data_IF_620615880055
#
_entry.id   IF_620615880055
#
_cell.length_a   1.000
_cell.length_b   1.000
_cell.length_c   1.000
_cell.angle_alpha   90.00
_cell.angle_beta   90.00
_cell.angle_gamma   90.00
#
_symmetry.space_group_name_H-M   'P 1'
#
loop_
_entity.id
_entity.type
_entity.pdbx_description
1 polymer ?
#
# COMPACT_ATOMS: atom_id res chain seq x y z
N UNK A 1 -23.64 17.00 13.91
CA UNK A 1 -24.12 17.52 12.71
C UNK A 1 -24.55 16.64 11.69
N UNK A 2 -26.05 16.35 11.45
CA UNK A 2 -26.92 16.04 10.26
C UNK A 2 -25.72 16.11 9.57
N UNK A 3 -25.44 14.92 8.57
CA UNK A 3 -25.11 14.78 7.28
C UNK A 3 -25.76 15.50 6.40
N UNK A 4 -25.28 16.66 5.90
CA UNK A 4 -25.91 17.46 4.64
C UNK A 4 -26.52 16.69 3.48
N UNK A 5 -28.09 16.47 3.83
CA UNK A 5 -28.35 15.55 2.57
C UNK A 5 -28.35 16.59 1.00
N UNK A 6 -27.34 16.23 0.15
CA UNK A 6 -27.97 16.87 -1.39
C UNK A 6 -28.39 16.13 -2.00
N UNK A 7 -29.47 16.72 -2.40
CA UNK A 7 -30.56 16.14 -3.88
C UNK A 7 -29.86 16.29 -5.29
N UNK A 8 -30.30 15.17 -5.92
CA UNK A 8 -29.30 15.21 -7.11
C UNK A 8 -30.49 15.65 -8.19
N UNK A 9 -30.45 16.59 -8.77
CA UNK A 9 -31.29 17.65 -9.81
C UNK A 9 -31.97 16.61 -11.13
N UNK A 10 -33.29 16.80 -11.71
CA UNK A 10 -33.37 15.86 -12.36
C UNK A 10 -32.57 15.74 -13.79
N UNK A 11 -32.30 14.69 -14.74
CA UNK A 11 -30.75 14.74 -15.65
C UNK A 11 -29.88 14.88 -15.70
N UNK A 12 -29.36 14.78 -13.78
CA UNK A 12 -27.70 14.84 -13.68
C UNK A 12 -27.60 13.82 -13.07
N UNK A 13 -26.29 13.00 -12.97
CA UNK A 13 -25.86 11.92 -12.23
C UNK A 13 -24.73 12.28 -11.72
N UNK A 14 -24.86 11.67 -10.36
CA UNK A 14 -23.77 11.57 -9.47
C UNK A 14 -22.82 10.64 -9.51
N UNK A 15 -21.21 10.45 -9.63
CA UNK A 15 -20.57 9.23 -9.34
C UNK A 15 -19.53 9.52 -8.08
N UNK A 16 -19.04 8.95 -7.03
CA UNK A 16 -18.70 8.93 -5.93
C UNK A 16 -17.14 7.93 -6.10
N UNK A 17 -16.26 8.40 -6.62
CA UNK A 17 -15.12 7.48 -6.29
C UNK A 17 -14.15 7.85 -4.94
N UNK A 18 -14.15 6.62 -4.22
CA UNK A 18 -13.02 6.39 -2.73
C UNK A 18 -11.89 5.74 -3.17
N UNK A 19 -11.12 5.59 -2.49
CA UNK A 19 -10.32 5.11 -1.77
C UNK A 19 -10.16 3.49 -2.18
N UNK A 20 -9.39 2.84 -3.10
CA UNK A 20 -9.11 1.09 -3.21
C UNK A 20 -8.78 0.82 -2.02
N UNK A 21 -8.76 -0.57 -1.54
CA UNK A 21 -8.22 -1.41 -0.67
C UNK A 21 -6.90 -2.34 -1.58
N UNK A 22 -6.92 -2.21 -2.85
CA UNK A 22 -5.66 -3.24 -3.31
C UNK A 22 -5.33 -1.76 -4.21
N UNK A 23 -4.34 -1.72 -4.62
CA UNK A 23 -3.06 -0.94 -5.66
C UNK A 23 -4.23 -1.05 -6.83
N UNK A 24 -3.92 0.01 -7.54
CA UNK A 24 -4.85 0.10 -9.23
C UNK A 24 -4.44 1.38 -9.62
N UNK A 25 -5.17 1.61 -10.97
CA UNK A 25 -5.08 3.07 -11.58
C UNK A 25 -6.65 2.80 -12.13
N UNK A 26 -7.17 3.19 -12.12
CA UNK A 26 -8.64 4.10 -13.08
C UNK A 26 -8.51 5.22 -13.04
N UNK A 27 -9.00 5.57 -14.43
CA UNK A 27 -9.69 6.77 -14.90
C UNK A 27 -11.41 6.69 -14.82
N UNK A 28 -11.26 8.12 -14.17
CA UNK A 28 -12.86 8.60 -14.15
C UNK A 28 -13.38 9.17 -15.38
N UNK A 29 -14.90 8.98 -15.45
CA UNK A 29 -15.12 9.53 -16.68
C UNK A 29 -14.79 11.17 -16.85
N UNK A 30 -14.37 12.20 -15.82
CA UNK A 30 -14.64 13.23 -16.07
C UNK A 30 -12.52 13.40 -16.20
N UNK A 31 -12.23 12.24 -16.67
CA UNK A 31 -10.84 12.23 -17.52
C UNK A 31 -9.88 12.47 -16.26
N UNK A 32 -10.02 12.21 -14.69
CA UNK A 32 -8.93 12.12 -13.42
C UNK A 32 -8.58 10.87 -13.31
N UNK A 33 -7.00 10.86 -13.21
CA UNK A 33 -6.40 9.38 -12.79
C UNK A 33 -6.78 8.96 -11.53
N UNK A 34 -6.87 7.76 -11.04
CA UNK A 34 -6.81 7.74 -9.38
C UNK A 34 -5.61 6.35 -9.21
N UNK A 35 -4.72 7.01 -8.67
CA UNK A 35 -4.06 5.82 -8.22
C UNK A 35 -3.79 5.26 -7.19
N UNK A 36 -4.13 4.15 -6.65
CA UNK A 36 -4.45 3.59 -5.62
C UNK A 36 -3.07 2.89 -5.01
N UNK A 37 -2.68 3.01 -3.87
CA UNK A 37 -1.48 2.00 -3.37
C UNK A 37 -2.29 1.25 -2.40
N UNK A 38 -3.17 1.20 -1.74
CA UNK A 38 -3.58 0.26 -1.06
C UNK A 38 -3.67 0.40 0.44
N UNK A 39 -4.03 -0.73 0.82
CA UNK A 39 -3.96 -0.91 2.68
C UNK A 39 -2.68 -0.79 2.79
N UNK A 40 -1.89 -1.56 2.76
CA UNK A 40 -0.62 -1.90 3.13
C UNK A 40 -0.03 -3.26 2.15
N UNK A 41 1.30 -3.54 2.16
CA UNK A 41 1.65 -4.40 1.60
C UNK A 41 3.19 -5.04 2.07
N UNK A 42 3.51 -5.81 2.27
CA UNK A 42 4.76 -6.35 2.02
C UNK A 42 6.19 -6.51 1.07
N UNK A 43 5.43 -5.64 0.37
CA UNK A 43 6.54 -5.24 -1.18
C UNK A 43 5.91 -3.86 -2.01
N UNK A 44 5.94 -2.79 -0.57
CA UNK A 44 5.39 -1.13 -1.52
C UNK A 44 6.55 -1.18 -2.19
N UNK A 45 7.53 -1.19 -2.49
CA UNK A 45 8.10 -0.46 -3.53
C UNK A 45 7.89 -0.88 -4.78
N UNK A 46 8.10 -2.42 -5.12
CA UNK A 46 7.69 -2.89 -6.29
C UNK A 46 5.89 -2.49 -6.49
N UNK A 47 5.03 -2.56 -5.78
CA UNK A 47 3.83 -1.96 -6.13
C UNK A 47 3.84 -0.45 -6.78
N UNK A 48 4.65 0.12 -5.60
CA UNK A 48 4.94 1.56 -6.29
C UNK A 48 5.27 2.16 -7.97
N UNK A 49 6.16 0.89 -8.01
CA UNK A 49 7.11 0.75 -9.21
C UNK A 49 6.00 0.91 -10.68
N UNK A 50 5.02 -0.87 -9.91
CA UNK A 50 4.34 -1.21 -11.52
C UNK A 50 3.02 0.01 -11.28
N UNK A 51 3.15 0.15 -10.33
CA UNK A 51 1.46 1.60 -10.20
C UNK A 51 1.76 2.62 -11.08
N UNK A 52 3.46 3.28 -10.62
CA UNK A 52 3.86 4.17 -11.18
C UNK A 52 4.53 3.79 -12.86
N UNK A 53 4.41 3.35 -12.95
CA UNK A 53 4.49 2.85 -14.64
C UNK A 53 3.77 2.53 -15.63
N UNK A 54 2.26 1.93 -14.70
CA UNK A 54 0.98 2.37 -15.09
C UNK A 54 0.70 4.07 -15.08
N UNK A 55 0.66 4.80 -14.55
CA UNK A 55 0.41 5.96 -14.59
C UNK A 55 1.26 6.76 -15.36
N UNK A 56 2.76 6.46 -15.65
CA UNK A 56 3.79 7.17 -16.79
C UNK A 56 2.74 7.04 -18.23
N UNK A 57 2.57 6.07 -18.38
CA UNK A 57 2.09 4.91 -19.76
C UNK A 57 0.34 6.07 -20.11
N UNK A 58 -0.09 6.05 -18.71
CA UNK A 58 -1.57 6.68 -19.16
C UNK A 58 -1.41 7.99 -19.88
N UNK A 59 -0.13 8.51 -18.83
CA UNK A 59 0.01 10.12 -18.86
C UNK A 59 0.38 10.42 -20.59
N UNK A 60 1.13 9.33 -20.79
CA UNK A 60 1.77 9.66 -22.56
C UNK A 60 0.66 9.01 -23.85
N UNK A 61 0.08 7.89 -23.10
CA UNK A 61 -0.75 7.26 -24.09
C UNK A 61 -2.54 7.88 -24.28
N UNK A 62 -2.56 8.19 -23.52
CA UNK A 62 -4.33 8.69 -23.14
C UNK A 62 -4.34 10.21 -22.07
N UNK A 63 -3.59 11.14 -22.81
CA UNK A 63 -4.07 12.57 -22.02
C UNK A 63 -5.44 12.72 -22.06
N UNK A 64 -5.64 13.03 -20.95
CA UNK A 64 -7.18 13.21 -20.29
C UNK A 64 -6.84 15.03 -20.02
N UNK A 65 -8.23 15.56 -19.71
CA UNK A 65 -8.44 16.93 -19.72
C UNK A 65 -9.82 16.59 -18.95
N UNK A 66 -9.55 17.67 -17.54
CA UNK A 66 -10.96 17.47 -16.39
C UNK A 66 -11.34 18.75 -16.40
N UNK A 67 -12.65 18.93 -16.20
CA UNK A 67 -13.02 20.09 -15.65
C UNK A 67 -12.95 20.19 -14.28
N UNK A 68 -11.91 20.52 -13.63
CA UNK A 68 -12.29 20.69 -12.23
C UNK A 68 -12.71 21.85 -10.69
N UNK A 69 -13.78 21.65 -9.90
CA UNK A 69 -14.59 22.64 -9.59
C UNK A 69 -13.14 23.39 -8.64
N UNK A 70 -12.78 24.68 -8.80
CA UNK A 70 -12.09 25.00 -7.89
C UNK A 70 -11.97 25.48 -6.55
N UNK A 71 -10.99 24.82 -5.66
CA UNK A 71 -10.48 24.85 -4.47
C UNK A 71 -11.00 23.42 -3.80
N UNK A 72 -9.47 23.06 -2.72
CA UNK A 72 -9.96 22.26 -2.03
C UNK A 72 -10.39 22.44 -1.10
N UNK A 73 -11.33 21.93 -0.52
CA UNK A 73 -12.03 21.77 0.53
C UNK A 73 -12.96 23.17 1.06
N UNK A 74 -13.60 23.68 0.18
CA UNK A 74 -14.61 24.48 -0.12
C UNK A 74 -15.46 24.67 -1.07
N UNK A 75 -15.67 23.23 -2.03
CA UNK A 75 -16.94 23.59 -2.32
C UNK A 75 -17.85 22.81 -1.92
N UNK A 76 -19.43 23.22 -2.29
CA UNK A 76 -20.49 22.77 -1.87
C UNK A 76 -20.63 22.19 -2.80
N UNK A 77 -21.52 20.69 -2.86
CA UNK A 77 -21.65 19.83 -3.58
C UNK A 77 -22.87 20.18 -4.37
N UNK A 78 -23.43 21.20 -3.62
CA UNK A 78 -24.86 21.92 -4.35
C UNK A 78 -24.49 22.76 -5.78
N UNK A 79 -23.23 23.38 -6.04
CA UNK A 79 -22.96 24.14 -6.49
C UNK A 79 -22.41 23.90 -7.89
N UNK A 80 -22.08 22.19 -7.92
CA UNK A 80 -22.10 21.61 -9.13
C UNK A 80 -23.43 21.40 -10.16
N UNK A 81 -24.16 21.31 -9.18
CA UNK A 81 -25.56 21.13 -10.52
C UNK A 81 -26.32 22.32 -10.37
N UNK A 82 -25.48 23.53 -10.26
CA UNK A 82 -25.88 25.24 -10.38
C UNK A 82 -26.07 25.63 -12.36
N UNK A 83 -26.68 26.11 -12.29
CA UNK A 83 -27.45 26.36 -13.57
C UNK A 83 -26.23 27.23 -14.50
N UNK A 84 -26.11 28.11 -12.78
CA UNK A 84 -25.05 29.14 -13.33
C UNK A 84 -23.39 28.45 -13.88
N UNK A 85 -22.60 28.40 -14.18
CA UNK A 85 -21.47 28.04 -14.59
C UNK A 85 -20.57 28.35 -13.33
N UNK A 86 -20.25 26.86 -12.63
CA UNK A 86 -19.39 26.71 -11.69
C UNK A 86 -17.96 27.04 -11.65
N UNK A 87 -17.26 28.07 -11.34
CA UNK A 87 -15.97 28.03 -11.21
C UNK A 87 -15.18 26.74 -11.35
N UNK A 88 -14.25 26.07 -12.31
CA UNK A 88 -14.05 25.62 -13.19
C UNK A 88 -13.19 25.27 -13.97
N UNK A 89 -11.53 25.09 -13.42
CA UNK A 89 -10.56 24.79 -13.78
C UNK A 89 -9.87 23.89 -14.85
N UNK A 90 -10.11 24.08 -16.49
CA UNK A 90 -9.68 23.04 -17.04
C UNK A 90 -8.06 22.39 -16.43
N UNK A 91 -7.79 21.27 -16.47
CA UNK A 91 -6.50 20.51 -15.83
C UNK A 91 -6.41 19.42 -16.74
N UNK A 92 -4.72 19.40 -16.86
CA UNK A 92 -4.21 18.25 -17.89
C UNK A 92 -3.91 17.31 -17.39
N UNK A 93 -4.34 16.33 -17.56
CA UNK A 93 -3.60 14.89 -16.89
C UNK A 93 -3.97 15.05 -15.51
N UNK A 94 -5.08 14.95 -14.48
CA UNK A 94 -4.74 15.57 -13.07
C UNK A 94 -4.61 14.05 -12.77
N UNK A 95 -3.60 13.92 -11.93
CA UNK A 95 -3.60 12.18 -10.89
C UNK A 95 -3.70 12.53 -9.50
N UNK A 96 -4.90 11.96 -8.96
CA UNK A 96 -5.06 11.90 -7.42
C UNK A 96 -4.26 10.14 -6.86
N UNK A 97 -3.74 10.81 -6.17
CA UNK A 97 -2.82 9.32 -5.29
C UNK A 97 -3.53 9.17 -4.06
N UNK A 98 -3.58 7.70 -3.64
CA UNK A 98 -4.50 7.71 -2.64
C UNK A 98 -3.18 6.13 -1.30
N UNK A 99 -3.48 7.00 -0.45
CA UNK A 99 -2.83 5.73 0.82
C UNK A 99 -3.61 5.79 1.80
N UNK A 100 -3.85 4.12 2.19
CA UNK A 100 -4.47 3.89 3.68
C UNK A 100 -3.20 3.99 4.18
N UNK A 101 -3.76 4.06 5.72
CA UNK A 101 -3.10 4.23 6.57
C UNK A 101 -1.72 3.70 7.15
N UNK A 102 -2.26 1.91 6.92
CA UNK A 102 -1.15 1.33 6.72
C UNK A 102 0.26 1.41 5.55
N UNK A 103 -0.53 1.40 4.43
CA UNK A 103 0.24 1.80 3.16
C UNK A 103 1.67 3.39 3.60
N UNK A 104 0.84 4.35 4.11
CA UNK A 104 1.53 5.47 4.55
C UNK A 104 2.18 5.10 5.62
N UNK A 105 2.04 3.99 6.68
CA UNK A 105 3.15 3.54 7.57
C UNK A 105 3.72 2.94 7.11
N UNK A 106 3.77 1.93 6.73
CA UNK A 106 4.94 1.17 5.68
C UNK A 106 6.11 1.97 4.55
N UNK A 107 5.69 3.25 4.27
CA UNK A 107 6.37 4.10 3.74
C UNK A 107 7.35 4.79 4.66
N UNK A 108 6.96 5.30 5.69
CA UNK A 108 7.41 6.24 6.84
C UNK A 108 8.04 4.79 7.37
N UNK A 109 8.59 3.76 7.65
CA UNK A 109 8.83 2.55 8.16
C UNK A 109 10.57 2.95 8.34
N UNK A 110 10.89 3.31 7.01
CA UNK A 110 12.61 3.38 6.28
C UNK A 110 12.46 4.17 5.64
N UNK A 111 13.78 4.92 5.83
CA UNK A 111 14.02 6.11 4.64
C UNK A 111 14.74 5.99 3.60
N UNK A 112 14.62 4.96 3.40
CA UNK A 112 14.90 4.29 1.94
C UNK A 112 13.59 4.19 1.16
N UNK A 113 12.78 3.67 1.93
CA UNK A 113 11.14 3.33 0.93
C UNK A 113 10.85 5.10 0.77
N UNK A 114 10.92 5.37 1.88
CA UNK A 114 10.28 7.28 1.74
C UNK A 114 11.23 7.94 0.75
N UNK A 115 12.24 7.70 0.51
CA UNK A 115 12.71 8.39 -0.70
C UNK A 115 12.52 8.47 -2.05
N UNK A 116 12.52 6.60 -1.93
CA UNK A 116 11.85 6.12 -3.62
C UNK A 116 10.35 6.72 -3.65
N UNK A 117 9.48 7.10 -2.89
CA UNK A 117 8.22 7.08 -2.56
C UNK A 117 8.40 8.78 -3.45
N UNK A 118 9.59 9.85 -2.79
CA UNK A 118 8.96 10.82 -3.13
C UNK A 118 9.69 11.17 -4.28
N UNK A 119 11.06 10.42 -4.75
CA UNK A 119 11.07 9.88 -6.03
C UNK A 119 10.44 9.75 -7.31
N UNK A 120 9.15 9.12 -6.94
CA UNK A 120 8.34 8.48 -8.64
C UNK A 120 7.42 9.73 -8.00
N UNK A 121 7.05 10.55 -7.11
CA UNK A 121 6.19 11.49 -6.98
C UNK A 121 6.44 12.72 -7.74
N UNK A 122 7.97 13.04 -7.48
CA UNK A 122 8.45 14.44 -8.23
C UNK A 122 8.66 13.75 -9.63
N UNK A 123 9.09 12.88 -9.87
CA UNK A 123 9.58 12.60 -11.22
C UNK A 123 8.37 12.87 -12.12
N UNK A 124 7.09 12.10 -11.62
CA UNK A 124 5.64 11.99 -12.16
C UNK A 124 5.14 13.46 -12.93
N UNK A 125 5.11 14.36 -11.58
CA UNK A 125 4.99 15.90 -12.09
C UNK A 125 5.68 16.38 -12.71
N UNK A 126 6.94 16.07 -13.45
CA UNK A 126 8.26 16.58 -14.34
C UNK A 126 8.05 15.98 -15.68
N UNK A 127 7.10 14.93 -15.90
CA UNK A 127 6.69 13.95 -17.12
C UNK A 127 6.50 15.12 -18.56
N UNK A 128 5.90 16.22 -18.29
CA UNK A 128 5.71 17.08 -19.45
C UNK A 128 5.57 18.36 -18.69
N UNK A 129 5.53 19.71 -19.79
CA UNK A 129 4.95 21.34 -19.35
C UNK A 129 4.15 21.04 -19.86
N UNK A 130 2.90 22.05 -19.10
CA UNK A 130 3.18 22.28 -17.74
C UNK A 130 3.14 20.75 -16.88
N UNK A 131 3.38 21.45 -15.53
CA UNK A 131 3.62 20.12 -14.68
C UNK A 131 1.89 18.98 -14.44
N UNK A 132 2.31 18.22 -14.70
CA UNK A 132 1.24 16.87 -14.07
C UNK A 132 0.40 17.40 -12.62
N UNK A 133 -0.38 18.16 -13.07
CA UNK A 133 -1.41 18.48 -11.41
C UNK A 133 -1.21 17.03 -10.65
N UNK A 134 -0.94 17.27 -9.09
CA UNK A 134 -1.22 16.04 -8.48
C UNK A 134 -1.53 16.13 -6.91
N UNK A 135 -2.52 15.15 -6.48
CA UNK A 135 -2.93 15.26 -5.51
C UNK A 135 -2.81 14.03 -4.52
N UNK A 136 -2.50 13.78 -3.31
CA UNK A 136 -2.05 12.66 -2.47
C UNK A 136 -3.91 12.63 -1.28
N UNK A 137 -4.14 11.88 -1.59
CA UNK A 137 -5.35 11.17 -0.39
C UNK A 137 -4.80 10.59 0.89
N UNK A 138 -4.59 10.77 2.19
CA UNK A 138 -4.16 10.24 3.28
C UNK A 138 -5.48 9.29 3.89
N UNK A 139 -5.87 8.43 3.73
CA UNK A 139 -7.34 7.40 4.32
C UNK A 139 -7.22 7.09 5.58
N UNK A 140 -7.78 6.82 6.35
CA UNK A 140 -7.83 6.38 7.78
C UNK A 140 -7.05 7.75 9.14
N UNK A 141 -7.13 7.47 10.09
CA UNK A 141 -6.86 8.71 11.35
C UNK A 141 -5.83 8.51 11.42
N UNK A 142 -5.01 9.57 12.24
CA UNK A 142 -4.11 10.03 12.27
C UNK A 142 -2.84 9.27 12.70
N UNK A 143 -2.11 8.71 12.55
CA UNK A 143 -1.17 7.79 12.56
C UNK A 143 0.37 9.27 13.26
N UNK A 144 1.48 8.19 14.69
CA UNK A 144 2.25 9.78 14.48
C UNK A 144 3.08 10.23 13.48
N UNK A 145 3.34 9.22 12.66
CA UNK A 145 4.43 10.17 11.44
C UNK A 145 3.71 10.55 10.33
N UNK A 146 2.76 10.62 10.51
CA UNK A 146 1.24 11.33 9.24
C UNK A 146 1.73 12.54 9.12
N UNK A 147 2.05 13.51 10.07
CA UNK A 147 2.55 14.81 10.23
C UNK A 147 4.01 14.91 9.20
N UNK A 148 4.84 14.04 9.58
CA UNK A 148 6.10 14.17 8.73
C UNK A 148 5.96 14.00 7.27
N UNK A 149 5.36 12.75 7.27
CA UNK A 149 4.77 12.33 5.84
C UNK A 149 4.12 13.19 4.99
N UNK A 150 2.72 13.64 5.18
CA UNK A 150 2.50 14.74 4.52
C UNK A 150 3.40 16.16 4.51
N UNK A 151 3.48 16.43 5.36
CA UNK A 151 4.43 17.49 5.33
C UNK A 151 5.72 17.41 3.89
N UNK A 152 6.37 16.12 4.51
CA UNK A 152 7.48 15.86 2.58
C UNK A 152 6.85 16.06 1.43
N UNK A 153 5.94 15.46 1.21
CA UNK A 153 4.52 15.39 0.17
C UNK A 153 4.07 16.95 -0.11
N UNK A 154 3.54 17.61 0.42
CA UNK A 154 3.78 19.15 1.00
C UNK A 154 5.04 19.63 0.25
N UNK A 155 6.39 20.03 0.58
CA UNK A 155 7.57 19.92 0.29
C UNK A 155 7.79 19.86 -1.33
N UNK A 156 7.04 18.89 -1.90
CA UNK A 156 7.11 18.95 -3.48
C UNK A 156 5.86 19.32 -3.96
N UNK A 157 4.89 20.29 -3.30
CA UNK A 157 4.41 20.85 -4.06
C UNK A 157 2.81 20.13 -4.02
N UNK A 158 2.93 18.93 -3.49
CA UNK A 158 1.53 18.21 -3.95
C UNK A 158 0.79 18.47 -2.61
N UNK A 159 -0.27 18.95 -3.19
CA UNK A 159 -1.57 19.35 -2.27
C UNK A 159 -1.92 17.91 -1.14
N UNK A 160 -2.01 17.46 0.28
CA UNK A 160 -2.24 16.46 0.93
C UNK A 160 -3.48 17.07 1.51
N UNK A 161 -4.58 15.96 1.05
CA UNK A 161 -6.31 15.73 1.83
C UNK A 161 -6.40 14.65 2.23
N UNK A 162 -7.44 14.79 3.32
CA UNK A 162 -8.09 13.71 4.08
C UNK A 162 -9.98 13.88 3.66
N UNK A 163 -9.82 12.76 3.52
CA UNK A 163 -11.82 12.39 3.38
C UNK A 163 -12.34 12.53 4.15
N UNK A 164 -13.64 13.41 4.30
CA UNK A 164 -14.62 13.81 5.28
C UNK A 164 -15.24 12.52 5.72
N UNK A 165 -16.19 12.05 4.42
CA UNK A 165 -17.12 11.11 4.59
C UNK A 165 -16.56 9.83 5.38
N UNK A 166 -17.68 8.64 5.94
CA UNK A 166 -17.44 7.62 6.25
C UNK A 166 -17.11 6.85 5.22
N UNK A 167 -17.54 7.33 3.90
CA UNK A 167 -17.77 6.36 2.34
C UNK A 167 -16.11 7.30 1.61
N UNK A 168 -15.19 7.51 2.47
CA UNK A 168 -14.04 7.67 2.06
C UNK A 168 -13.76 8.70 0.51
N UNK A 169 -14.88 9.36 0.21
CA UNK A 169 -14.97 9.72 -1.20
C UNK A 169 -13.70 11.00 -1.29
N UNK A 170 -13.00 10.30 -2.24
CA UNK A 170 -11.78 11.44 -2.96
C UNK A 170 -11.71 12.30 -4.07
N UNK A 171 -12.57 11.82 -4.94
CA UNK A 171 -13.05 12.33 -6.33
C UNK A 171 -14.93 12.22 -6.54
N UNK A 172 -16.01 13.26 -7.02
CA UNK A 172 -17.10 13.17 -7.07
C UNK A 172 -16.90 13.91 -8.71
N UNK A 173 -17.78 13.38 -9.28
CA UNK A 173 -18.23 14.05 -10.32
C UNK A 173 -19.74 13.89 -10.40
N UNK A 174 -20.31 15.09 -11.46
CA UNK A 174 -21.39 15.93 -11.78
C UNK A 174 -21.71 15.14 -13.38
N UNK A 175 -22.20 14.28 -13.80
CA UNK A 175 -22.69 14.47 -15.24
C UNK A 175 -24.02 15.63 -15.41
N UNK A 176 -23.82 16.51 -15.87
CA UNK A 176 -24.81 17.32 -16.34
C UNK A 176 -25.71 16.79 -17.52
N UNK A 177 -26.77 17.39 -17.48
CA UNK A 177 -28.23 17.10 -19.04
C UNK A 177 -27.28 17.56 -20.31
N UNK A 178 -26.64 18.88 -20.12
CA UNK A 178 -26.13 18.81 -21.41
C UNK A 178 -24.50 18.24 -21.80
N UNK A 179 -24.40 17.32 -21.24
CA UNK A 179 -23.49 16.29 -21.75
C UNK A 179 -21.92 16.74 -20.88
N UNK A 180 -21.68 17.80 -19.77
CA UNK A 180 -20.65 18.17 -19.66
C UNK A 180 -20.28 17.26 -18.19
N UNK A 181 -19.02 17.16 -17.42
CA UNK A 181 -19.01 16.41 -16.67
C UNK A 181 -18.04 16.84 -15.96
N UNK A 182 -18.19 17.61 -14.86
CA UNK A 182 -18.01 18.44 -13.42
C UNK A 182 -17.14 17.34 -12.11
N UNK A 183 -15.89 17.21 -12.15
CA UNK A 183 -15.30 16.59 -11.24
C UNK A 183 -14.77 18.02 -10.19
N UNK A 184 -14.59 17.25 -8.64
CA UNK A 184 -14.38 17.88 -7.31
C UNK A 184 -13.57 17.25 -6.70
N UNK A 185 -12.31 17.97 -6.20
CA UNK A 185 -11.80 16.74 -5.29
C UNK A 185 -12.50 17.09 -3.51
N UNK A 186 -13.25 15.88 -3.47
CA UNK A 186 -13.69 15.58 -1.68
C UNK A 186 -12.29 15.91 -0.85
N UNK A 187 -13.42 15.70 0.12
CA UNK A 187 -12.62 15.86 1.79
C UNK A 187 -11.89 17.67 1.96
N UNK A 188 -11.16 17.37 2.55
CA UNK A 188 -10.58 18.77 3.63
C UNK A 188 -8.93 18.27 3.36
N UNK A 189 -8.02 19.81 2.80
CA UNK A 189 -6.75 19.91 2.99
C UNK A 189 -6.29 19.00 4.55
N UNK A 190 -5.36 18.38 4.55
CA UNK A 190 -4.73 17.89 5.62
C UNK A 190 -3.83 19.36 6.11
N UNK A 191 -4.45 19.28 7.51
CA UNK A 191 -3.95 20.60 8.56
C UNK A 191 -2.55 20.91 8.10
N UNK A 192 -2.42 21.72 7.31
CA UNK A 192 -0.79 21.71 7.35
C UNK A 192 0.00 22.08 8.34
N UNK A 193 1.25 21.01 8.54
CA UNK A 193 2.14 21.65 9.41
C UNK A 193 2.45 22.68 9.40
N UNK A 194 2.36 23.78 10.73
CA UNK A 194 2.76 24.99 10.82
C UNK A 194 4.26 25.10 10.44
N UNK A 195 4.62 25.81 9.71
CA UNK A 195 6.43 25.79 9.22
C UNK A 195 6.55 26.56 8.00
N UNK A 196 7.89 27.15 7.76
CA UNK A 196 8.27 27.01 6.19
C UNK A 196 8.41 25.74 5.65
N UNK A 197 8.14 26.18 4.10
CA UNK A 197 8.07 25.19 3.57
C UNK A 197 9.79 24.54 2.98
N UNK A 198 9.81 23.28 3.52
CA UNK A 198 11.50 22.93 3.61
C UNK A 198 11.65 23.07 2.16
N UNK A 199 12.29 23.23 1.18
CA UNK A 199 12.69 23.21 -0.33
C UNK A 199 13.76 21.86 -0.49
N UNK A 200 14.34 21.16 0.71
CA UNK A 200 15.33 20.15 0.74
C UNK A 200 15.19 19.38 -0.33
N UNK A 201 13.51 18.67 -0.13
CA UNK A 201 13.30 17.47 -0.73
C UNK A 201 13.05 17.93 -2.73
N UNK A 202 12.55 19.30 -2.91
CA UNK A 202 12.82 19.29 -4.34
C UNK A 202 14.26 19.59 -4.96
N UNK A 203 14.76 20.62 -4.05
CA UNK A 203 16.27 20.75 -4.41
C UNK A 203 17.43 19.70 -4.47
N UNK A 204 17.31 18.42 -3.86
CA UNK A 204 17.88 17.25 -3.96
C UNK A 204 17.53 16.43 -4.93
N UNK A 205 16.19 16.30 -5.53
CA UNK A 205 15.59 15.69 -6.53
C UNK A 205 15.70 16.40 -8.29
N UNK A 206 16.03 17.70 -8.01
CA UNK A 206 16.83 18.52 -8.87
C UNK A 206 17.89 18.17 -9.33
N UNK A 207 18.96 18.44 -8.35
CA UNK A 207 20.39 17.48 -8.45
C UNK A 207 20.91 16.19 -8.74
N UNK A 208 19.67 15.27 -8.14
CA UNK A 208 19.85 13.86 -8.68
C UNK A 208 19.54 13.89 -10.36
N UNK A 209 18.56 14.61 -11.10
CA UNK A 209 18.56 14.78 -12.02
C UNK A 209 19.61 15.61 -12.97
N UNK A 210 20.12 16.12 -12.32
CA UNK A 210 21.44 17.09 -12.72
C UNK A 210 22.43 15.91 -12.79
N UNK A 211 22.32 15.05 -12.04
CA UNK A 211 23.57 14.23 -11.96
C UNK A 211 23.19 12.92 -12.32
N UNK A 212 22.01 12.28 -12.64
CA UNK A 212 21.77 11.98 -13.55
C UNK A 212 22.10 11.77 -15.36
N UNK A 213 21.62 13.20 -15.85
CA UNK A 213 22.08 13.95 -16.90
C UNK A 213 23.25 13.89 -17.05
N UNK A 214 24.03 13.85 -16.17
CA UNK A 214 25.69 13.88 -16.25
C UNK A 214 26.19 12.40 -16.47
N UNK A 215 25.31 11.42 -15.78
CA UNK A 215 25.94 10.02 -15.85
C UNK A 215 26.69 10.01 -14.79
N UNK A 216 26.80 10.94 -13.68
CA UNK A 216 27.22 10.97 -12.06
C UNK A 216 26.90 9.89 -11.32
N UNK A 217 27.53 8.89 -11.29
CA UNK A 217 27.23 7.70 -9.93
C UNK A 217 27.28 8.48 -8.67
N UNK A 218 29.15 8.51 -8.14
CA UNK A 218 28.95 8.45 -7.18
C UNK A 218 28.13 9.85 -6.36
N UNK A 219 27.88 11.05 -7.34
CA UNK A 219 27.37 12.17 -6.90
C UNK A 219 26.12 11.35 -6.56
N UNK A 220 25.30 10.79 -7.63
CA UNK A 220 23.84 10.19 -6.72
C UNK A 220 23.90 9.17 -5.50
N UNK A 221 24.57 8.43 -5.72
CA UNK A 221 24.88 7.70 -4.58
C UNK A 221 24.94 8.53 -2.80
N UNK A 222 26.01 9.58 -3.25
CA UNK A 222 26.14 10.40 -2.08
C UNK A 222 24.38 11.41 -1.79
N UNK A 223 24.20 12.20 -2.87
CA UNK A 223 22.64 13.01 -2.47
C UNK A 223 21.47 11.82 -2.45
N UNK A 224 21.74 10.48 -2.21
CA UNK A 224 20.47 9.79 -2.09
C UNK A 224 20.99 9.39 -0.02
N UNK A 225 22.18 9.09 -0.09
CA UNK A 225 22.47 8.54 1.72
C UNK A 225 22.59 9.83 2.22
N UNK A 226 22.93 11.30 1.54
CA UNK A 226 22.23 12.46 2.27
C UNK A 226 20.55 12.42 2.72
N UNK A 227 20.05 12.41 1.55
CA UNK A 227 18.30 12.28 1.52
C UNK A 227 17.86 11.48 2.61
N UNK A 228 18.45 10.17 2.51
CA UNK A 228 18.13 9.05 3.66
C UNK A 228 18.40 9.42 5.33
N UNK A 229 19.54 10.54 5.29
CA UNK A 229 19.97 10.78 7.00
C UNK A 229 18.72 12.34 7.13
N UNK A 230 18.58 13.00 5.89
CA UNK A 230 17.74 13.77 6.12
C UNK A 230 16.88 13.24 6.49
N UNK A 231 15.55 12.12 5.95
CA UNK A 231 14.70 11.57 6.07
C UNK A 231 14.74 11.24 7.14
N UNK A 232 15.78 10.11 7.73
CA UNK A 232 15.67 9.64 9.05
C UNK A 232 15.51 10.35 10.09
N UNK A 233 15.83 11.86 10.35
CA UNK A 233 16.23 12.60 11.31
C UNK A 233 14.19 13.50 11.22
N UNK A 234 13.60 13.17 9.81
CA UNK A 234 12.36 14.11 9.77
C UNK A 234 11.29 13.27 10.10
N UNK A 235 11.20 11.95 9.78
CA UNK A 235 10.10 10.70 10.44
C UNK A 235 10.60 10.56 11.47
N UNK A 236 11.76 10.74 12.45
CA UNK A 236 12.63 10.26 13.60
C UNK A 236 12.48 9.09 13.73
N UNK A 237 13.43 9.06 14.36
CA UNK A 237 13.69 6.84 14.46
C UNK A 237 12.09 6.28 15.00
N UNK A 238 12.02 5.62 13.92
CA UNK A 238 10.21 4.75 14.49
C UNK A 238 10.41 4.50 15.74
N UNK A 239 9.12 4.43 16.91
CA UNK A 239 8.90 4.36 18.37
C UNK A 239 9.25 2.34 17.68
N UNK A 240 10.30 1.81 18.33
CA UNK A 240 10.58 0.89 18.98
C UNK A 240 9.28 -0.26 18.68
N UNK A 241 8.02 -0.25 18.14
CA UNK A 241 7.04 -1.00 18.50
C UNK A 241 7.45 -2.11 17.62
N UNK A 242 7.92 -3.35 18.91
CA UNK A 242 8.18 -4.27 17.97
C UNK A 242 7.16 -5.34 17.78
N UNK A 243 5.61 -4.49 17.87
CA UNK A 243 4.26 -5.36 17.24
C UNK A 243 4.39 -5.57 15.88
N UNK A 244 4.15 -7.39 16.11
CA UNK A 244 4.04 -7.81 14.78
C UNK A 244 3.06 -7.45 14.39
N UNK A 245 2.71 -6.50 13.86
CA UNK A 245 1.45 -6.09 12.97
C UNK A 245 2.01 -6.91 11.70
N UNK A 246 0.16 -7.70 11.51
CA UNK A 246 -0.26 -8.44 10.48
C UNK A 246 -0.67 -7.02 8.97
N UNK A 247 0.07 -7.87 8.20
CA UNK A 247 -0.07 -7.19 7.07
C UNK A 247 -1.41 -7.69 6.43
N UNK A 248 -2.17 -6.54 5.72
CA UNK A 248 -3.60 -7.15 4.81
C UNK A 248 -3.08 -7.76 3.72
N UNK A 249 -2.15 -7.71 3.43
CA UNK A 249 -1.59 -8.17 1.37
C UNK A 249 -0.13 -8.62 1.80
N UNK A 250 0.12 -9.58 1.17
CA UNK A 250 2.03 -9.46 1.09
C UNK A 250 2.22 -10.55 0.12
N UNK A 251 2.42 -9.50 -1.10
CA UNK A 251 2.33 -10.15 -2.87
C UNK A 251 3.73 -11.06 -2.77
N UNK A 252 4.45 -10.40 -2.25
CA UNK A 252 6.04 -10.71 -2.05
C UNK A 252 6.18 -12.15 -1.82
N UNK A 253 5.63 -12.23 -0.54
CA UNK A 253 5.37 -14.22 -0.14
C UNK A 253 4.20 -14.64 -1.11
N UNK A 254 3.49 -14.25 -1.44
CA UNK A 254 2.29 -14.95 -2.06
C UNK A 254 3.09 -15.29 -3.36
N UNK A 255 3.73 -14.59 -4.18
CA UNK A 255 4.54 -14.86 -5.71
C UNK A 255 5.47 -15.93 -5.34
N UNK A 256 6.51 -16.11 -3.99
CA UNK A 256 7.56 -17.43 -3.53
C UNK A 256 6.19 -18.22 -3.32
N UNK A 257 4.82 -18.91 -2.92
CA UNK A 257 4.58 -19.75 -2.95
C UNK A 257 3.72 -20.43 -3.80
N UNK A 258 3.51 -19.15 -4.89
CA UNK A 258 2.34 -19.41 -6.04
C UNK A 258 3.82 -19.91 -6.94
N UNK A 259 4.83 -19.88 -6.65
CA UNK A 259 5.78 -20.09 -7.49
C UNK A 259 6.63 -21.51 -7.35
N UNK A 260 6.53 -21.72 -6.37
CA UNK A 260 6.34 -23.28 -5.91
C UNK A 260 5.68 -24.13 -6.34
N UNK A 261 4.49 -23.77 -6.51
CA UNK A 261 3.00 -24.60 -6.50
C UNK A 261 3.25 -24.74 -8.49
N UNK A 262 3.23 -23.48 -8.91
CA UNK A 262 3.65 -23.58 -10.70
C UNK A 262 5.03 -24.68 -10.83
N UNK A 263 5.91 -24.35 -10.11
CA UNK A 263 7.19 -25.37 -9.96
C UNK A 263 7.06 -26.62 -9.85
N UNK A 264 5.76 -27.28 -9.00
CA UNK A 264 5.76 -28.43 -8.56
C UNK A 264 6.79 -28.77 -7.50
N UNK A 265 6.59 -28.09 -6.47
CA UNK A 265 7.26 -27.90 -5.56
C UNK A 265 9.36 -28.16 -5.83
N UNK A 266 9.77 -27.84 -6.75
CA UNK A 266 11.37 -28.38 -7.49
C UNK A 266 12.09 -27.51 -6.30
N UNK A 267 13.34 -28.23 -6.13
CA UNK A 267 14.07 -27.51 -5.15
C UNK A 267 14.63 -25.62 -5.07
N UNK A 268 14.75 -25.53 -6.46
CA UNK A 268 15.53 -24.11 -6.51
C UNK A 268 14.02 -22.68 -5.76
N UNK A 269 12.79 -23.38 -6.22
CA UNK A 269 11.65 -22.55 -6.20
C UNK A 269 11.56 -22.58 -4.41
N UNK A 270 11.34 -23.75 -3.61
CA UNK A 270 11.70 -24.13 -2.24
C UNK A 270 12.79 -23.71 -1.53
N UNK A 271 13.88 -23.14 -1.97
CA UNK A 271 15.34 -22.66 -1.52
C UNK A 271 15.02 -21.00 -1.47
N UNK A 272 14.16 -20.49 -2.66
CA UNK A 272 13.89 -19.13 -2.28
C UNK A 272 13.06 -18.79 -1.53
N UNK A 273 11.78 -19.28 -0.94
CA UNK A 273 10.77 -19.93 -0.25
C UNK A 273 11.88 -19.49 1.15
N UNK A 274 12.24 -20.87 1.37
CA UNK A 274 13.20 -20.65 2.32
C UNK A 274 14.04 -20.08 3.65
N UNK A 275 14.83 -18.94 1.95
CA UNK A 275 15.56 -17.36 2.81
C UNK A 275 14.46 -16.82 2.71
N UNK A 276 13.54 -16.36 2.20
CA UNK A 276 12.55 -15.28 2.56
C UNK A 276 12.14 -16.23 3.73
N UNK A 277 11.20 -16.88 4.31
CA UNK A 277 10.80 -17.36 5.27
C UNK A 277 12.15 -17.56 6.73
N UNK A 278 13.29 -17.55 6.70
CA UNK A 278 14.09 -17.40 7.56
C UNK A 278 14.81 -16.00 7.57
N UNK A 279 14.73 -14.52 6.86
CA UNK A 279 14.95 -13.54 6.94
C UNK A 279 13.36 -12.46 7.42
N UNK A 280 11.96 -12.98 7.20
CA UNK A 280 11.34 -12.01 6.90
C UNK A 280 10.37 -11.89 8.13
N UNK A 281 10.95 -10.25 8.48
CA UNK A 281 10.30 -9.77 9.87
C UNK A 281 8.80 -9.61 9.86
N UNK A 282 8.11 -9.37 8.82
CA UNK A 282 6.60 -9.65 8.96
C UNK A 282 6.26 -11.26 9.67
N UNK A 283 5.14 -11.10 10.44
CA UNK A 283 4.36 -12.15 11.06
C UNK A 283 3.91 -13.17 10.09
N UNK A 284 3.55 -14.40 10.05
CA UNK A 284 2.54 -15.44 9.29
C UNK A 284 1.57 -15.05 10.29
N UNK A 285 0.25 -15.61 10.05
CA UNK A 285 -0.89 -15.75 10.42
C UNK A 285 -1.25 -16.71 10.80
N UNK A 286 -1.78 -17.14 12.03
CA UNK A 286 -2.12 -18.89 12.51
C UNK A 286 -3.50 -18.42 12.80
N UNK A 287 -4.47 -19.89 12.79
CA UNK A 287 -5.56 -19.46 13.20
C UNK A 287 -5.93 -20.47 14.52
N UNK A 288 -6.38 -20.09 16.16
CA UNK A 288 -6.47 -20.19 16.98
C UNK A 288 -7.80 -20.72 17.56
N UNK A 289 -7.94 -21.30 18.14
CA UNK A 289 -9.54 -21.60 19.01
C UNK A 289 -9.71 -20.25 19.93
N UNK A 290 -10.42 -19.03 19.82
CA UNK A 290 -10.82 -18.10 20.49
C UNK A 290 -10.61 -18.03 22.57
N UNK A 291 -11.59 -19.39 22.93
CA UNK A 291 -11.19 -19.83 24.46
C UNK A 291 -9.59 -20.03 24.85
N UNK A 292 -9.32 -20.76 24.30
CA UNK A 292 -8.00 -21.73 24.74
C UNK A 292 -6.64 -20.94 24.38
N UNK A 293 -6.84 -20.12 23.42
CA UNK A 293 -5.43 -19.29 22.70
C UNK A 293 -4.81 -21.06 21.68
N UNK A 294 -5.65 -22.02 21.62
CA UNK A 294 -4.84 -22.92 21.49
C UNK A 294 -4.71 -23.08 19.62
N UNK A 295 -3.51 -23.23 18.92
CA UNK A 295 -3.44 -23.25 17.65
C UNK A 295 -4.30 -24.32 17.05
N UNK A 296 -4.83 -24.41 15.66
CA UNK A 296 -5.41 -25.66 14.91
C UNK A 296 -5.01 -26.00 14.29
N UNK A 297 -4.23 -27.47 14.25
CA UNK A 297 -3.94 -28.40 13.01
C UNK A 297 -4.98 -28.98 12.61
N UNK A 298 -4.62 -29.23 10.84
CA UNK A 298 -5.29 -29.67 9.85
C UNK A 298 -4.48 -30.90 9.32
N UNK A 299 -5.18 -31.79 9.29
CA UNK A 299 -4.90 -32.69 8.04
C UNK A 299 -4.62 -32.65 6.59
N UNK A 300 -3.60 -32.57 6.21
CA UNK A 300 -3.57 -32.88 4.96
C UNK A 300 -2.74 -33.74 4.35
N UNK A 301 -3.07 -34.14 3.11
CA UNK A 301 -2.15 -34.69 2.15
C UNK A 301 -1.09 -34.81 2.80
N UNK A 302 -0.42 -36.26 2.53
CA UNK A 302 1.44 -36.27 2.36
C UNK A 302 1.85 -36.38 3.82
N UNK A 303 1.25 -35.61 4.34
CA UNK A 303 2.34 -34.50 5.31
C UNK A 303 1.58 -35.02 7.13
N UNK A 304 -0.17 -35.53 6.82
CA UNK A 304 -0.71 -35.42 8.18
C UNK A 304 -1.05 -34.31 8.68
N UNK A 305 -0.91 -34.14 9.98
CA UNK A 305 -1.51 -32.67 11.12
C UNK A 305 -0.13 -31.96 10.53
N UNK A 306 -0.63 -30.35 10.18
CA UNK A 306 0.08 -29.28 9.75
C UNK A 306 -0.32 -27.82 10.65
N UNK A 307 0.28 -27.54 10.65
CA UNK A 307 -0.11 -26.03 11.37
C UNK A 307 -0.62 -25.19 9.71
N UNK A 308 -1.69 -24.41 9.35
CA UNK A 308 -2.08 -23.76 8.56
C UNK A 308 -1.59 -22.44 8.81
N UNK A 309 -0.58 -21.59 8.18
CA UNK A 309 0.27 -20.80 8.22
C UNK A 309 -0.30 -19.64 6.78
N UNK A 310 -0.81 -18.26 7.17
CA UNK A 310 -1.11 -17.71 5.95
C UNK A 310 -0.45 -16.29 5.61
N UNK A 311 0.32 -15.39 4.90
CA UNK A 311 0.87 -14.60 4.45
C UNK A 311 0.77 -13.63 5.08
N UNK A 312 -1.07 -13.22 5.24
CA UNK A 312 -1.17 -12.25 5.21
C UNK A 312 -2.72 -12.30 5.27
N UNK A 313 -3.16 -11.35 6.25
CA UNK A 313 -5.08 -11.29 6.45
C UNK A 313 -6.21 -11.40 5.36
N UNK A 314 -5.90 -11.04 4.33
CA UNK A 314 -6.94 -11.64 2.90
C UNK A 314 -6.89 -13.05 2.67
N UNK A 315 -5.61 -13.54 2.65
CA UNK A 315 -5.51 -15.29 2.44
C UNK A 315 -6.28 -15.78 3.86
N UNK A 316 -5.99 -15.42 5.09
CA UNK A 316 -6.68 -15.79 6.25
C UNK A 316 -8.38 -16.20 6.00
N UNK A 317 -8.80 -14.70 5.96
CA UNK A 317 -10.40 -13.86 5.56
C UNK A 317 -10.46 -15.00 4.45
N UNK A 318 -10.49 -15.47 3.56
CA UNK A 318 -10.62 -16.17 2.44
C UNK A 318 -10.94 -17.27 3.09
N UNK A 319 -9.87 -18.15 3.99
CA UNK A 319 -9.96 -19.41 4.13
C UNK A 319 -10.96 -19.33 5.65
N UNK A 320 -11.52 -18.15 5.77
CA UNK A 320 -12.51 -18.15 7.40
C UNK A 320 -13.72 -18.29 6.43
N UNK A 321 -14.21 -18.02 5.11
CA UNK A 321 -15.07 -17.86 4.16
C UNK A 321 -15.48 -19.19 3.59
N UNK A 322 -14.31 -20.15 3.01
CA UNK A 322 -14.42 -21.10 2.71
C UNK A 322 -15.01 -22.40 3.61
N UNK A 323 -14.44 -22.01 4.46
CA UNK A 323 -15.03 -22.72 5.99
C UNK A 323 -16.27 -22.41 6.65
N UNK A 324 -16.74 -21.53 5.97
CA UNK A 324 -18.44 -20.67 6.37
C UNK A 324 -18.02 -20.35 7.92
N UNK A 325 -16.97 -19.85 7.85
CA UNK A 325 -16.42 -19.82 10.08
C UNK A 325 -16.85 -17.91 9.71
N UNK A 326 -17.93 -17.67 10.76
CA UNK A 326 -18.71 -15.97 10.71
C UNK A 326 -17.10 -15.05 11.64
N UNK A 327 -17.30 -13.75 11.17
CA UNK A 327 -16.48 -12.96 11.96
C UNK A 327 -16.80 -13.28 13.97
N UNK A 328 -15.29 -13.65 14.24
CA UNK A 328 -15.15 -13.59 15.76
C UNK A 328 -15.48 -15.28 15.93
N UNK A 329 -15.36 -16.16 15.24
CA UNK A 329 -15.36 -17.39 15.80
C UNK A 329 -14.32 -18.11 15.97
N UNK A 330 -13.19 -17.30 15.50
CA UNK A 330 -11.95 -17.93 15.69
C UNK A 330 -10.76 -16.84 15.77
N UNK A 331 -9.66 -17.03 16.89
CA UNK A 331 -8.77 -16.37 16.97
C UNK A 331 -7.88 -16.11 15.42
N UNK A 332 -7.14 -15.08 16.07
CA UNK A 332 -6.06 -14.71 14.98
C UNK A 332 -4.86 -15.14 15.69
N UNK A 333 -3.65 -15.42 15.40
CA UNK A 333 -2.20 -15.62 16.08
C UNK A 333 -1.13 -15.13 15.18
N UNK A 334 -0.39 -14.17 15.75
CA UNK A 334 0.45 -13.74 14.56
C UNK A 334 2.08 -13.89 15.20
N UNK A 335 2.87 -14.63 14.11
CA UNK A 335 4.51 -15.27 14.40
C UNK A 335 5.33 -15.13 13.51
N UNK A 336 6.65 -14.36 14.02
CA UNK A 336 7.22 -14.52 12.45
C UNK A 336 7.81 -15.76 12.19
N UNK A 337 8.13 -15.78 10.77
CA UNK A 337 8.13 -17.15 10.17
C UNK A 337 9.09 -18.15 11.10
N UNK A 338 10.66 -17.05 11.22
CA UNK A 338 11.24 -18.16 12.00
C UNK A 338 11.13 -18.62 13.03
N UNK A 339 10.22 -17.43 14.31
CA UNK A 339 9.89 -18.26 15.69
C UNK A 339 8.70 -19.56 15.37
N UNK A 340 7.84 -19.32 14.41
CA UNK A 340 7.10 -20.57 13.70
C UNK A 340 7.89 -21.69 13.60
N UNK A 341 8.72 -21.35 12.65
CA UNK A 341 9.48 -22.65 12.20
C UNK A 341 10.46 -23.35 13.25
N UNK A 342 11.06 -22.39 14.36
CA UNK A 342 11.64 -23.03 15.47
C UNK A 342 10.68 -23.54 16.54
N UNK A 343 9.44 -23.45 16.86
CA UNK A 343 8.42 -23.89 17.64
C UNK A 343 8.19 -25.28 17.00
N UNK A 344 7.49 -24.97 15.73
CA UNK A 344 7.17 -26.47 14.95
C UNK A 344 8.11 -27.33 14.70
N UNK A 345 9.43 -26.91 14.06
CA UNK A 345 10.88 -28.05 14.75
C UNK A 345 11.07 -28.79 15.49
N UNK A 346 10.74 -27.78 16.86
CA UNK A 346 10.97 -28.73 18.18
C UNK A 346 9.73 -29.92 18.72
N UNK A 347 8.94 -29.71 17.79
CA UNK A 347 7.49 -30.35 18.00
C UNK A 347 7.16 -31.72 16.88
N UNK A 348 8.19 -31.41 15.55
CA UNK A 348 7.85 -32.31 14.54
C UNK A 348 6.90 -32.05 14.01
N UNK A 349 6.21 -30.51 13.96
CA UNK A 349 4.81 -30.70 13.57
C UNK A 349 5.37 -29.72 12.21
N UNK A 350 4.67 -30.59 10.62
CA UNK A 350 4.63 -30.13 9.63
C UNK A 350 3.28 -28.22 9.53
N UNK A 351 3.88 -27.79 8.52
CA UNK A 351 3.48 -26.67 8.52
C UNK A 351 2.70 -26.66 6.93
N UNK A 352 1.35 -26.44 6.61
CA UNK A 352 0.98 -25.56 5.75
C UNK A 352 0.58 -24.46 5.32
N UNK A 353 1.59 -23.39 4.79
CA UNK A 353 1.89 -22.15 4.01
C UNK A 353 0.12 -22.31 2.65
N UNK A 354 -0.29 -21.55 3.54
CA UNK A 354 -1.65 -20.86 2.75
C UNK A 354 -1.37 -19.91 1.94
N UNK A 355 -1.93 -19.85 0.66
CA UNK A 355 -2.08 -18.45 -0.54
C UNK A 355 -3.38 -18.93 -1.49
N UNK A 356 -3.54 -17.63 -1.51
CA UNK A 356 -5.32 -17.78 -2.79
C UNK A 356 -4.93 -17.26 -3.76
N UNK A 357 -5.24 -18.24 -5.16
CA UNK A 357 -4.47 -17.07 -6.54
C UNK A 357 -6.44 -15.99 -6.43
N UNK A 358 -7.12 -16.82 -6.17
CA UNK A 358 -8.19 -15.97 -6.27
C UNK A 358 -8.99 -16.82 -4.81
N UNK A 359 -10.24 -15.90 -4.63
CA UNK A 359 -11.07 -16.04 -3.42
C UNK A 359 -11.89 -17.43 -3.26
N UNK A 360 -11.38 -18.21 -4.19
CA UNK A 360 -12.22 -20.08 -4.79
C UNK A 360 -10.75 -20.50 -4.82
N UNK A 361 -9.77 -20.05 -4.85
CA UNK A 361 -8.45 -21.34 -5.62
C UNK A 361 -7.41 -20.79 -4.38
N UNK A 362 -7.45 -21.60 -3.44
CA UNK A 362 -6.50 -22.18 -2.11
C UNK A 362 -5.50 -22.54 -3.12
N UNK A 363 -3.70 -22.25 -2.38
CA UNK A 363 -2.72 -22.97 -3.00
C UNK A 363 -2.01 -23.46 -1.56
N UNK A 364 -1.80 -24.34 -1.45
CA UNK A 364 -0.75 -24.86 -0.11
C UNK A 364 0.30 -25.71 -0.26
N UNK A 365 1.39 -24.70 -0.04
CA UNK A 365 3.00 -25.07 0.15
C UNK A 365 3.01 -26.14 1.27
N UNK A 366 3.30 -27.13 1.23
CA UNK A 366 3.60 -28.01 2.33
C UNK A 366 5.05 -28.07 2.77
N UNK A 367 5.33 -27.85 4.26
CA UNK A 367 6.74 -27.98 4.49
C UNK A 367 5.96 -29.50 5.65
N UNK A 368 7.34 -30.98 5.46
CA UNK A 368 6.97 -31.73 5.92
C UNK A 368 7.81 -31.64 7.47
N UNK A 369 7.32 -32.01 8.77
CA UNK A 369 7.90 -32.28 9.70
C UNK A 369 9.43 -32.68 9.58
N UNK A 370 10.09 -32.73 8.78
CA UNK A 370 11.40 -33.18 8.22
C UNK A 370 12.46 -31.97 7.50
N UNK A 371 11.25 -31.21 6.86
CA UNK A 371 11.74 -29.88 6.46
C UNK A 371 11.81 -29.16 7.23
N UNK A 372 10.68 -28.71 8.05
CA UNK A 372 10.62 -27.62 9.38
C UNK A 372 11.54 -28.03 9.86
N UNK A 373 12.38 -29.24 10.78
CA UNK A 373 13.37 -29.49 11.42
C UNK A 373 14.85 -28.93 10.91
N UNK A 374 14.93 -29.31 9.59
CA UNK A 374 16.22 -29.13 8.46
C UNK A 374 16.74 -27.36 8.70
N UNK A 375 15.00 -26.71 8.62
CA UNK A 375 14.95 -24.94 8.68
C UNK A 375 15.25 -24.61 10.02
N UNK A 376 14.69 -24.81 10.94
CA UNK A 376 15.15 -24.78 12.06
C UNK A 376 16.29 -24.78 12.73
N UNK A 377 17.45 -25.96 11.94
CA UNK A 377 18.55 -25.85 12.62
C UNK A 377 19.49 -25.47 11.54
N UNK A 378 18.97 -24.65 10.43
CA UNK A 378 19.92 -23.68 9.63
C UNK A 378 19.63 -22.33 10.25
N UNK A 379 18.28 -22.32 10.66
CA UNK A 379 18.17 -20.81 11.74
C UNK A 379 19.04 -20.58 12.67
N UNK A 380 19.33 -21.67 13.15
CA UNK A 380 20.06 -22.06 14.90
C UNK A 380 21.20 -21.47 14.55
N UNK A 381 22.05 -21.92 12.92
CA UNK A 381 23.34 -21.70 12.65
C UNK A 381 23.97 -19.85 12.09
N UNK A 382 22.62 -19.84 11.50
CA UNK A 382 23.13 -18.37 11.21
C UNK A 382 22.48 -17.15 12.42
N UNK A 383 21.90 -17.43 13.31
CA UNK A 383 21.77 -16.73 14.63
C UNK A 383 23.44 -17.15 14.98
N UNK A 384 24.17 -17.70 15.47
CA UNK A 384 25.44 -18.05 15.87
C UNK A 384 26.34 -17.19 15.14
N UNK A 385 26.32 -17.24 14.03
CA UNK A 385 26.88 -16.87 12.79
C UNK A 385 27.46 -15.05 13.03
N UNK A 386 26.08 -14.47 13.37
CA UNK A 386 25.15 -13.58 13.76
C UNK A 386 25.61 -12.76 14.73
N UNK A 387 26.07 -13.39 16.43
CA UNK A 387 26.71 -13.13 17.76
C UNK A 387 28.00 -12.94 17.82
N UNK A 388 28.60 -12.23 16.87
CA UNK A 388 29.50 -11.92 16.91
C UNK A 388 29.51 -10.47 15.92
#
# INVERSE_FOLDING_TARGET
>A
MEPARVVVPEGHQLKLFGASPEPCLVRSDGGVWLANLGTASDDPVRELDELSHAVKNALRDEPSRALLADGPGAFRLSDLFAPAEPQVSPTECPVVWTFHQGSAKAWTEAPARLQVLLRHFYRIGRQREPRVPQWVYVVDDDFPQARAFVGLLGNLGIPVMRPESEQRTIVVEVHRPEGMILSALGGQPYATVEGPVDAYIRAVNAEKDRAEAANDKPRIERLEEEERDYLAKRIGSPAASPDLEPVVRAPRLSSLLLEVDAARGSEEALQKLYRELLVRPIPLLLVGAPKNRSLELRSFPDVGPALPAFPDLRSLHWMAADLQRPPGSFGIAAMRPLDLIVMAGKQGTAIALNVYRDPKTPVYVLLSGEAVRALAEQAKRATRQTGE
#
